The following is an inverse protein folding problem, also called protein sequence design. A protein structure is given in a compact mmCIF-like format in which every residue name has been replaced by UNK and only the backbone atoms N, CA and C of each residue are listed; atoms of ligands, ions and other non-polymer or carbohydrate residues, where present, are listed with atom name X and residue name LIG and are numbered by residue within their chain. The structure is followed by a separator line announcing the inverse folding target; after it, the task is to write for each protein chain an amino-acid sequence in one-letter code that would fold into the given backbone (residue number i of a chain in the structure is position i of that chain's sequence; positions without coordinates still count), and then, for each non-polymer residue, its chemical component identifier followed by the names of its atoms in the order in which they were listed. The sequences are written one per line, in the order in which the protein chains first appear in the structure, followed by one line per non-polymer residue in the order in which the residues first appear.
data_IF_929446404611
#
_entry.id   IF_929446404611
#
_cell.length_a   1.000
_cell.length_b   1.000
_cell.length_c   1.000
_cell.angle_alpha   90.00
_cell.angle_beta   90.00
_cell.angle_gamma   90.00
#
_symmetry.space_group_name_H-M   'P 1'
#
loop_
_entity.id
_entity.type
_entity.pdbx_description
1 polymer ?
#
# COMPACT_ATOMS: atom_id res chain seq x y z
N UNK A 1 -25.36 -24.00 -12.51
CA UNK A 1 -24.25 -23.84 -11.96
C UNK A 1 -24.27 -23.08 -10.71
N UNK A 2 -24.40 -23.01 -9.70
CA UNK A 2 -25.04 -21.69 -8.90
C UNK A 2 -23.50 -20.80 -8.99
N UNK A 3 -23.98 -19.25 -8.91
CA UNK A 3 -23.07 -18.12 -9.10
C UNK A 3 -21.84 -18.19 -8.46
N UNK A 4 -20.33 -17.74 -8.93
CA UNK A 4 -19.81 -17.33 -8.12
C UNK A 4 -19.55 -15.91 -7.52
N UNK A 5 -19.97 -16.43 -6.08
CA UNK A 5 -19.90 -14.81 -5.58
C UNK A 5 -18.70 -14.67 -5.73
N UNK A 6 -18.47 -13.26 -6.11
CA UNK A 6 -17.55 -12.66 -6.19
C UNK A 6 -16.71 -11.56 -5.07
N UNK A 7 -16.31 -12.23 -4.25
CA UNK A 7 -15.82 -11.79 -3.23
C UNK A 7 -15.24 -10.87 -2.92
N UNK A 8 -15.32 -9.50 -2.67
CA UNK A 8 -14.46 -8.18 -2.72
C UNK A 8 -12.82 -8.47 -1.53
N UNK A 9 -12.01 -8.72 -2.35
CA UNK A 9 -10.63 -8.63 -1.62
C UNK A 9 -10.71 -7.14 -1.05
N UNK A 10 -11.21 -7.22 0.28
CA UNK A 10 -10.93 -5.02 0.46
C UNK A 10 -9.76 -5.27 1.07
N UNK A 11 -9.09 -4.67 0.51
CA UNK A 11 -7.70 -3.48 0.32
C UNK A 11 -7.93 -2.40 0.49
N UNK A 12 -6.78 -1.74 1.35
CA UNK A 12 -6.74 -0.32 1.63
C UNK A 12 -4.89 0.53 1.22
N UNK A 13 -5.06 0.63 0.29
CA UNK A 13 -4.32 1.74 -0.70
C UNK A 13 -5.02 2.93 -0.37
N UNK A 14 -3.36 3.63 0.08
CA UNK A 14 -3.97 5.31 0.60
C UNK A 14 -5.02 5.66 1.47
N UNK A 15 -5.81 4.69 2.43
CA UNK A 15 -6.88 4.94 3.37
C UNK A 15 -8.23 5.01 1.94
N UNK A 16 -8.15 4.58 0.67
CA UNK A 16 -9.31 4.44 0.03
C UNK A 16 -9.39 2.86 -0.22
N UNK A 17 -10.94 2.46 -0.07
CA UNK A 17 -11.09 1.36 -0.29
C UNK A 17 -10.89 0.88 -1.69
N UNK A 18 -9.88 -0.29 -1.88
CA UNK A 18 -9.74 -0.69 -3.15
C UNK A 18 -11.05 -1.84 -3.35
N UNK A 19 -11.94 -1.43 -4.53
CA UNK A 19 -13.15 -2.15 -4.78
C UNK A 19 -12.76 -2.90 -6.06
N UNK A 20 -11.56 -4.23 -6.10
CA UNK A 20 -11.00 -4.71 -7.66
C UNK A 20 -12.32 -5.56 -7.70
N UNK A 21 -13.53 -5.47 -8.67
CA UNK A 21 -14.33 -6.52 -9.19
C UNK A 21 -13.51 -7.13 -10.48
N UNK A 22 -12.89 -8.35 -9.89
CA UNK A 22 -12.79 -9.12 -11.20
C UNK A 22 -10.95 -9.53 -10.97
N UNK A 23 -9.93 -9.04 -10.44
CA UNK A 23 -8.59 -9.43 -11.13
C UNK A 23 -8.16 -9.03 -9.52
N UNK A 24 -8.09 -10.37 -9.19
CA UNK A 24 -6.85 -10.62 -8.01
C UNK A 24 -5.41 -10.46 -7.84
N UNK A 25 -5.04 -10.08 -9.11
CA UNK A 25 -3.80 -10.16 -9.35
C UNK A 25 -3.32 -8.22 -8.63
N UNK A 26 -4.09 -7.21 -9.38
CA UNK A 26 -4.04 -6.09 -9.24
C UNK A 26 -4.18 -5.80 -7.93
N UNK A 27 -5.10 -6.95 -7.05
CA UNK A 27 -5.05 -6.57 -5.78
C UNK A 27 -3.77 -7.29 -5.14
N UNK A 28 -3.06 -8.16 -4.96
CA UNK A 28 -2.15 -8.60 -4.69
C UNK A 28 -0.79 -7.26 -4.95
N UNK A 29 -0.77 -7.09 -6.44
CA UNK A 29 0.27 -6.18 -6.46
C UNK A 29 0.00 -4.82 -5.17
N UNK A 30 -1.20 -4.21 -5.17
CA UNK A 30 -1.29 -3.52 -4.29
C UNK A 30 -1.01 -3.42 -2.59
N UNK A 31 -1.50 -4.70 -2.86
CA UNK A 31 -0.82 -5.07 -1.37
C UNK A 31 0.64 -5.29 -1.33
N UNK A 32 1.14 -5.54 -1.94
CA UNK A 32 2.79 -6.03 -1.81
C UNK A 32 3.51 -4.91 -1.94
N UNK A 33 2.77 -3.26 -2.91
CA UNK A 33 3.49 -2.02 -2.50
C UNK A 33 3.37 -1.25 -1.39
N UNK A 34 1.99 -2.03 -0.90
CA UNK A 34 1.65 -1.19 0.97
C UNK A 34 3.00 -1.68 1.80
N UNK A 35 3.13 -3.47 2.11
CA UNK A 35 3.97 -3.74 2.62
C UNK A 35 5.33 -3.59 2.72
N UNK A 36 5.67 -3.30 0.68
CA UNK A 36 7.10 -2.71 1.09
C UNK A 36 7.18 -1.20 1.25
N UNK A 37 6.37 -0.68 1.08
CA UNK A 37 6.24 0.99 1.56
C UNK A 37 6.56 1.11 3.41
N UNK A 38 5.70 -0.09 4.02
CA UNK A 38 6.22 0.06 5.87
C UNK A 38 7.06 -0.80 6.45
N UNK A 39 7.71 -1.53 5.36
CA UNK A 39 8.88 -2.38 5.53
C UNK A 39 10.65 -1.01 4.98
N UNK A 40 10.05 -0.44 4.09
CA UNK A 40 10.97 0.16 4.27
C UNK A 40 11.00 1.46 5.44
N UNK A 41 9.54 2.41 5.72
CA UNK A 41 9.60 3.17 6.62
C UNK A 41 9.89 2.57 7.76
N UNK A 42 9.75 1.55 8.42
CA UNK A 42 10.00 0.60 9.42
C UNK A 42 11.37 0.42 9.63
N UNK A 43 12.60 0.07 8.62
CA UNK A 43 13.97 0.13 8.04
C UNK A 43 14.51 1.53 8.76
N UNK A 44 13.85 2.63 7.66
CA UNK A 44 14.79 3.91 8.33
C UNK A 44 14.14 4.11 9.45
N UNK A 45 13.45 3.80 10.05
CA UNK A 45 12.92 4.37 11.26
C UNK A 45 13.78 3.93 12.79
N UNK A 46 14.37 3.18 12.46
CA UNK A 46 15.51 2.01 13.28
C UNK A 46 16.52 2.34 12.74
N UNK A 47 17.08 2.60 11.73
CA UNK A 47 18.68 3.07 11.09
C UNK A 47 18.77 4.53 11.95
N UNK A 48 17.30 5.35 11.43
CA UNK A 48 17.62 6.79 11.58
C UNK A 48 17.11 7.43 12.74
N UNK A 49 16.33 6.85 13.34
CA UNK A 49 15.33 7.12 14.18
C UNK A 49 14.23 7.56 13.96
N UNK A 50 13.13 7.73 15.08
CA UNK A 50 12.12 8.77 14.96
C UNK A 50 11.35 7.91 13.91
N UNK A 51 10.15 8.26 13.63
CA UNK A 51 8.65 7.74 12.72
C UNK A 51 9.26 8.27 10.87
N UNK A 52 9.15 7.28 10.16
CA UNK A 52 9.28 7.90 8.86
C UNK A 52 7.74 7.46 7.74
N UNK A 53 7.59 7.99 7.13
CA UNK A 53 6.62 7.63 5.99
C UNK A 53 6.78 7.24 4.70
N UNK A 54 6.98 6.63 4.04
CA UNK A 54 6.82 6.48 2.63
C UNK A 54 5.82 7.25 1.91
N UNK A 55 5.67 7.68 0.59
CA UNK A 55 4.42 8.39 -0.30
C UNK A 55 4.89 7.89 -1.83
N UNK A 56 4.16 7.38 -1.96
CA UNK A 56 4.24 7.22 -3.37
C UNK A 56 3.41 7.71 -4.72
N UNK A 57 3.17 8.25 -5.37
CA UNK A 57 2.67 9.09 -6.16
C UNK A 57 3.01 8.66 -7.66
N UNK A 58 2.03 8.06 -8.11
CA UNK A 58 2.50 6.93 -9.66
C UNK A 58 1.84 8.26 -10.62
N UNK A 59 0.64 9.24 -10.14
CA UNK A 59 0.82 10.03 -11.55
C UNK A 59 1.65 10.88 -11.76
N UNK A 60 2.28 11.12 -10.90
CA UNK A 60 3.91 12.32 -11.03
C UNK A 60 4.76 11.53 -10.87
N UNK A 61 5.13 9.86 -10.76
CA UNK A 61 6.34 9.06 -11.03
C UNK A 61 7.28 9.09 -9.94
N UNK A 62 6.87 9.26 -8.71
CA UNK A 62 7.98 9.31 -7.79
C UNK A 62 7.77 8.73 -6.36
N UNK A 63 8.66 8.14 -5.76
CA UNK A 63 8.68 7.89 -4.22
C UNK A 63 9.60 8.94 -3.44
N UNK A 64 8.51 9.25 -2.34
CA UNK A 64 9.27 10.48 -0.81
C UNK A 64 9.28 9.81 0.27
N UNK A 65 10.58 9.93 0.90
CA UNK A 65 10.57 9.05 2.31
C UNK A 65 10.64 10.64 2.98
N UNK A 66 9.78 10.78 4.02
CA UNK A 66 9.53 11.97 5.22
C UNK A 66 9.94 11.49 6.02
N UNK A 67 10.69 11.60 6.70
CA UNK A 67 10.11 11.88 8.63
C UNK A 67 9.30 12.70 8.95
N UNK A 68 8.32 11.47 9.76
CA UNK A 68 7.25 12.44 10.28
C UNK A 68 7.94 12.74 12.16
N UNK A 69 7.49 14.62 11.66
CA UNK A 69 7.95 15.48 12.98
C UNK A 69 7.09 15.19 13.76
N UNK A 70 6.76 14.67 15.17
CA UNK A 70 5.81 14.42 16.39
C UNK A 70 5.34 15.39 16.56
#
# INVERSE_FOLDING_TARGET
MPGAEVMPIIGRFSRRPIVIMGDVTIAAAAMQIERDAASIASSLAMIHGGRCRVQIDHETGFVLVVRRSS
#
